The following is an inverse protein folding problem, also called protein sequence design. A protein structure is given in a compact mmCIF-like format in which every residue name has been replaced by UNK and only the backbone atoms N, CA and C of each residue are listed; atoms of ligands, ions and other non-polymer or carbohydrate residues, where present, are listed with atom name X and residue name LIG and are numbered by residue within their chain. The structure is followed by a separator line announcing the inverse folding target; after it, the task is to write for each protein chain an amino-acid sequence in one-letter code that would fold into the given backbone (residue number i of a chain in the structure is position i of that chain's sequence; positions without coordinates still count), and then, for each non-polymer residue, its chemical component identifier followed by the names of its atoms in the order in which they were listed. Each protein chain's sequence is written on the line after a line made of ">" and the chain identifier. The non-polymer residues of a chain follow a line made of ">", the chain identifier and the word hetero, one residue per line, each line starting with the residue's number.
data_IF_358973467750
#
_entry.id   IF_358973467750
#
_cell.length_a   1.000
_cell.length_b   1.000
_cell.length_c   1.000
_cell.angle_alpha   90.00
_cell.angle_beta   90.00
_cell.angle_gamma   90.00
#
_symmetry.space_group_name_H-M   'P 1'
#
loop_
_entity.id
_entity.type
_entity.pdbx_description
1 polymer ?
#
# COMPACT_ATOMS: atom_id res chain seq x y z
N UNK A 1 4.93 22.54 9.71
CA UNK A 1 5.16 21.22 10.36
C UNK A 1 6.29 21.25 10.01
N UNK A 2 7.05 20.87 11.55
CA UNK A 2 8.54 20.47 11.71
C UNK A 2 8.79 18.97 11.41
N UNK A 3 9.18 18.56 10.56
CA UNK A 3 9.92 16.93 10.29
C UNK A 3 11.12 16.91 11.01
N UNK A 4 11.39 16.30 12.18
CA UNK A 4 12.56 15.68 12.54
C UNK A 4 13.30 15.28 12.10
N UNK A 5 14.16 14.58 12.13
CA UNK A 5 15.56 13.87 11.26
C UNK A 5 14.98 12.67 11.60
N UNK A 6 15.06 12.10 10.18
CA UNK A 6 14.72 10.62 10.35
C UNK A 6 15.49 10.04 9.12
N UNK A 7 15.54 8.64 9.63
CA UNK A 7 16.09 7.63 8.82
C UNK A 7 15.22 6.88 7.83
N UNK A 8 14.98 6.74 6.71
CA UNK A 8 14.13 5.86 6.09
C UNK A 8 14.77 4.79 5.64
N UNK A 9 13.70 4.14 4.57
CA UNK A 9 14.29 2.83 4.13
C UNK A 9 13.01 2.56 2.71
N UNK A 10 13.60 2.83 1.44
CA UNK A 10 13.16 1.82 0.52
C UNK A 10 12.49 1.10 -0.04
N UNK A 11 11.36 1.01 -0.04
CA UNK A 11 10.13 -0.17 -0.66
C UNK A 11 10.26 -0.60 -1.50
N UNK A 12 10.35 -1.33 -2.38
CA UNK A 12 10.33 -1.76 -3.70
C UNK A 12 9.50 -2.86 -3.95
N UNK A 13 8.87 -2.57 -4.68
CA UNK A 13 8.12 -4.32 -5.16
C UNK A 13 8.90 -5.11 -5.77
N UNK A 14 8.44 -6.66 -5.49
CA UNK A 14 9.27 -7.86 -5.73
C UNK A 14 9.03 -8.39 -7.06
N UNK A 15 7.96 -8.23 -7.85
CA UNK A 15 7.36 -8.53 -9.28
C UNK A 15 8.33 -7.77 -10.14
N UNK A 16 9.00 -6.54 -9.73
CA UNK A 16 9.11 -5.41 -10.93
C UNK A 16 10.23 -4.75 -10.64
N UNK A 17 10.86 -4.68 -9.22
CA UNK A 17 12.09 -4.16 -8.84
C UNK A 17 11.83 -2.42 -8.32
N UNK A 18 10.28 -2.19 -8.85
CA UNK A 18 10.08 -0.72 -8.67
C UNK A 18 10.01 -0.49 -7.41
N UNK A 19 10.64 0.98 -6.90
CA UNK A 19 10.44 1.71 -5.93
C UNK A 19 8.63 2.14 -5.95
N UNK A 20 8.02 1.91 -4.53
CA UNK A 20 6.98 2.10 -4.26
C UNK A 20 6.58 3.27 -3.34
N UNK A 21 7.46 3.47 -2.24
CA UNK A 21 7.92 4.39 -0.75
C UNK A 21 8.62 3.94 -0.27
N UNK A 22 8.28 4.19 0.95
CA UNK A 22 9.44 4.17 2.00
C UNK A 22 8.82 4.02 3.26
N UNK A 23 9.51 3.56 4.34
CA UNK A 23 9.09 3.40 5.56
C UNK A 23 10.30 3.89 6.99
N UNK A 24 9.76 4.40 7.49
CA UNK A 24 10.44 4.98 8.65
C UNK A 24 11.29 3.81 9.38
N UNK A 25 12.67 4.07 9.34
CA UNK A 25 13.26 3.44 9.96
C UNK A 25 13.84 3.55 11.54
N UNK A 26 13.94 5.09 11.33
CA UNK A 26 14.44 5.23 12.66
C UNK A 26 13.84 6.60 12.88
N UNK A 27 13.46 7.26 14.16
CA UNK A 27 12.76 8.51 14.53
C UNK A 27 13.91 9.05 15.47
N UNK A 28 14.63 10.54 15.38
CA UNK A 28 15.82 10.89 16.02
C UNK A 28 15.33 11.40 17.28
N UNK A 29 14.31 12.22 17.17
CA UNK A 29 13.10 12.59 18.37
C UNK A 29 12.31 11.99 19.04
N UNK A 30 11.88 11.26 20.42
CA UNK A 30 10.74 10.95 20.97
C UNK A 30 9.82 10.93 20.64
N UNK A 31 9.08 12.34 20.49
CA UNK A 31 7.85 12.58 20.14
C UNK A 31 7.09 12.24 18.61
N UNK A 32 8.75 12.08 17.73
CA UNK A 32 8.26 11.53 15.89
C UNK A 32 8.65 9.65 16.29
N UNK A 33 8.89 9.03 17.49
CA UNK A 33 8.77 7.69 17.21
C UNK A 33 7.60 7.07 16.70
N UNK A 34 6.25 7.34 17.23
CA UNK A 34 5.40 6.95 16.86
C UNK A 34 5.39 6.87 14.96
N UNK A 35 6.04 7.64 14.25
CA UNK A 35 6.05 7.03 12.91
C UNK A 35 7.19 5.82 12.53
N UNK A 36 8.11 5.38 13.33
CA UNK A 36 8.86 4.23 13.01
C UNK A 36 8.07 2.99 12.57
N UNK A 37 8.23 2.22 12.34
CA UNK A 37 7.00 1.25 11.17
C UNK A 37 6.49 1.43 10.45
N UNK A 38 5.96 3.00 9.87
CA UNK A 38 4.54 3.40 9.42
C UNK A 38 5.53 3.52 8.08
N UNK A 39 4.82 3.22 7.17
CA UNK A 39 5.04 3.23 5.88
C UNK A 39 4.90 4.66 5.07
N UNK A 40 5.14 5.26 3.67
CA UNK A 40 4.51 6.06 2.93
C UNK A 40 4.52 5.70 1.34
N UNK A 41 3.46 5.23 1.17
CA UNK A 41 3.41 4.46 -0.33
C UNK A 41 2.87 5.77 -1.65
N UNK A 42 3.41 5.51 -2.43
CA UNK A 42 2.73 5.68 -3.87
C UNK A 42 1.74 5.26 -4.05
N UNK A 43 0.24 5.90 -3.78
CA UNK A 43 -1.00 5.04 -4.18
C UNK A 43 -0.96 4.62 -6.21
N UNK A 44 -0.47 6.01 -6.90
CA UNK A 44 -0.55 5.83 -8.12
C UNK A 44 0.45 4.35 -8.69
N UNK A 45 1.66 3.58 -8.02
CA UNK A 45 2.47 2.68 -8.25
C UNK A 45 1.45 1.47 -7.80
N UNK A 46 0.90 1.44 -7.06
CA UNK A 46 -0.38 0.12 -6.17
C UNK A 46 -1.32 0.38 -7.12
N UNK A 47 -2.07 1.48 -7.62
CA UNK A 47 -3.47 1.49 -7.93
C UNK A 47 -3.60 2.01 -9.38
N UNK A 48 -2.65 2.30 -10.20
CA UNK A 48 -2.78 3.13 -11.62
C UNK A 48 -3.64 4.49 -10.73
N UNK A 49 -3.40 5.33 -11.97
CA UNK A 49 -4.17 6.44 -12.41
C UNK A 49 -5.81 6.40 -11.86
N UNK A 50 -6.44 5.67 -12.20
CA UNK A 50 -7.65 5.40 -11.95
C UNK A 50 -8.03 5.11 -10.04
N UNK A 51 -6.97 4.25 -9.76
CA UNK A 51 -7.53 4.04 -8.12
C UNK A 51 -8.41 3.18 -7.89
N UNK A 52 -7.64 2.01 -8.89
CA UNK A 52 -8.54 0.65 -8.98
C UNK A 52 -7.76 -0.44 -8.19
N UNK A 53 -8.67 -1.17 -6.94
CA UNK A 53 -8.29 -1.49 -5.67
C UNK A 53 -7.78 -3.27 -6.46
N UNK A 54 -6.37 -3.28 -6.88
CA UNK A 54 -5.80 -4.53 -7.62
C UNK A 54 -5.65 -5.37 -6.69
N UNK A 55 -6.28 -4.99 -5.22
CA UNK A 55 -5.80 -5.93 -4.10
C UNK A 55 -6.81 -6.73 -3.67
N UNK A 56 -8.39 -6.37 -3.73
CA UNK A 56 -9.42 -6.65 -3.48
C UNK A 56 -10.32 -7.75 -4.23
N UNK A 57 -9.24 -8.81 -5.30
CA UNK A 57 -10.12 -9.36 -5.90
C UNK A 57 -9.59 -10.28 -5.56
N UNK A 58 -8.45 -10.98 -4.57
CA UNK A 58 -8.31 -11.99 -3.51
C UNK A 58 -9.22 -12.89 -2.29
N UNK A 59 -9.97 -12.11 -1.91
CA UNK A 59 -11.15 -13.22 -1.19
C UNK A 59 -12.60 -13.12 -1.43
N UNK A 60 -12.82 -13.76 -2.79
CA UNK A 60 -13.87 -14.32 -3.04
C UNK A 60 -14.30 -15.77 -2.40
N UNK A 61 -15.26 -16.07 -1.63
CA UNK A 61 -16.17 -16.87 -1.61
C UNK A 61 -16.93 -17.27 -2.97
N UNK A 62 -16.84 -17.32 -4.00
CA UNK A 62 -18.36 -17.67 -4.80
C UNK A 62 -19.31 -17.79 -4.13
N UNK A 63 -20.04 -17.58 -4.18
CA UNK A 63 -21.83 -17.07 -4.29
C UNK A 63 -22.29 -17.11 -5.87
N UNK A 64 -22.31 -18.57 -6.28
CA UNK A 64 -22.95 -18.73 -7.61
C UNK A 64 -24.16 -18.75 -7.33
N UNK A 65 -24.59 -17.47 -8.21
CA UNK A 65 -26.29 -17.66 -8.80
C UNK A 65 -26.91 -16.79 -10.01
N UNK A 66 -25.92 -16.85 -11.20
CA UNK A 66 -26.85 -16.43 -12.53
C UNK A 66 -27.55 -17.53 -13.07
N UNK A 67 -28.98 -17.68 -12.76
CA UNK A 67 -29.90 -18.03 -13.11
C UNK A 67 -30.46 -17.57 -14.65
N UNK A 68 -30.13 -18.19 -15.70
CA UNK A 68 -30.36 -18.12 -16.82
C UNK A 68 -31.77 -18.25 -17.54
N UNK A 69 -32.36 -17.44 -18.33
CA UNK A 69 -33.24 -17.55 -19.26
C UNK A 69 -34.39 -19.02 -18.90
N UNK A 70 -35.63 -18.97 -19.68
CA UNK A 70 -36.68 -19.57 -20.20
C UNK A 70 -37.62 -20.18 -19.60
N UNK A 71 -38.70 -19.10 -20.16
CA UNK A 71 -40.16 -19.73 -20.51
C UNK A 71 -41.22 -18.46 -20.90
#
# INVERSE_FOLDING_TARGET
>A
MMTGMHTVVDMFCVGCGSIIGWKYDTAHEKSQKYKEGKCVIERFKLSGPDGSNYWVSNHEPHVGGSDADDV
#
